data_IF_582977899513
#
_entry.id   IF_582977899513
#
_cell.length_a   1.000
_cell.length_b   1.000
_cell.length_c   1.000
_cell.angle_alpha   90.00
_cell.angle_beta   90.00
_cell.angle_gamma   90.00
#
_symmetry.space_group_name_H-M   'P 1'
#
loop_
_entity.id
_entity.type
_entity.pdbx_description
1 polymer ?
#
# COMPACT_ATOMS: atom_id res chain seq x y z
N UNK A 1 25.74 -5.76 7.14
CA UNK A 1 24.65 -5.11 7.73
C UNK A 1 23.64 -4.99 5.76
N UNK A 2 22.81 -5.88 6.94
CA UNK A 2 21.49 -5.94 5.79
C UNK A 2 20.40 -4.96 5.33
N UNK A 3 20.33 -4.46 4.42
CA UNK A 3 19.44 -3.23 3.88
C UNK A 3 17.92 -4.71 3.96
N UNK A 4 16.82 -4.16 4.41
CA UNK A 4 15.77 -4.89 4.14
C UNK A 4 14.94 -4.13 3.12
N UNK A 5 13.98 -4.89 2.18
CA UNK A 5 12.99 -4.40 0.80
C UNK A 5 12.17 -4.06 1.54
N UNK A 6 11.32 -2.92 0.99
CA UNK A 6 9.83 -2.22 1.63
C UNK A 6 9.79 -2.06 0.25
N UNK A 7 8.41 -2.25 0.43
CA UNK A 7 7.37 -1.60 -1.10
C UNK A 7 6.25 -1.26 -0.58
N UNK A 8 5.89 0.28 -1.30
CA UNK A 8 4.89 0.79 -0.75
C UNK A 8 3.61 1.27 -1.75
N UNK A 9 2.63 1.01 -2.00
CA UNK A 9 1.60 1.62 -3.06
C UNK A 9 0.77 2.14 -2.47
N UNK A 10 0.27 3.30 -3.14
CA UNK A 10 -0.81 4.53 -2.77
C UNK A 10 -1.70 4.60 -3.51
N UNK A 11 -3.08 4.62 -3.64
CA UNK A 11 -3.86 4.68 -4.18
C UNK A 11 -4.82 5.70 -4.17
N UNK A 12 -5.36 6.65 -4.97
CA UNK A 12 -6.27 8.15 -4.86
C UNK A 12 -7.64 7.52 -4.72
N UNK A 13 -8.36 7.92 -4.31
CA UNK A 13 -9.87 7.89 -4.24
C UNK A 13 -10.64 9.45 -4.36
N UNK A 14 -11.73 9.23 -4.68
CA UNK A 14 -12.56 10.12 -5.27
C UNK A 14 -12.91 10.87 -3.88
N UNK A 15 -13.20 10.23 -3.63
CA UNK A 15 -13.50 10.45 -1.87
C UNK A 15 -12.68 10.09 -0.99
N UNK A 16 -12.93 10.75 0.66
CA UNK A 16 -11.98 10.33 1.54
C UNK A 16 -12.33 8.84 1.64
N UNK A 17 -11.82 7.78 1.20
CA UNK A 17 -12.49 6.51 1.24
C UNK A 17 -12.60 5.75 2.65
N UNK A 18 -13.72 6.06 2.77
CA UNK A 18 -14.08 5.34 4.60
C UNK A 18 -15.48 4.76 3.74
N UNK A 19 -15.76 3.83 2.99
CA UNK A 19 -17.05 3.30 2.80
C UNK A 19 -17.77 2.02 3.68
N UNK A 20 -18.78 2.58 4.52
CA UNK A 20 -19.91 1.87 5.31
C UNK A 20 -19.48 1.62 6.69
N UNK A 21 -20.39 1.35 7.28
CA UNK A 21 -20.75 0.98 8.83
C UNK A 21 -20.17 1.49 10.17
N UNK A 22 -18.66 1.67 9.87
CA UNK A 22 -17.99 2.41 10.82
C UNK A 22 -17.09 3.52 10.11
N UNK A 23 -16.93 4.61 10.06
CA UNK A 23 -16.00 5.20 9.63
C UNK A 23 -14.42 5.12 9.99
N UNK A 24 -13.65 4.87 8.65
CA UNK A 24 -11.67 4.18 9.06
C UNK A 24 -11.57 5.62 9.31
N UNK A 25 -10.96 6.00 11.07
CA UNK A 25 -10.22 6.89 11.41
C UNK A 25 -9.08 6.56 11.81
N UNK A 26 -8.14 6.72 10.26
CA UNK A 26 -6.86 6.13 9.98
C UNK A 26 -6.41 4.53 10.76
N UNK A 27 -5.19 4.55 11.05
CA UNK A 27 -4.94 3.08 10.90
C UNK A 27 -4.57 2.17 9.75
N UNK A 28 -3.89 0.83 10.25
CA UNK A 28 -3.57 -0.11 9.23
C UNK A 28 -4.59 -1.36 9.13
N UNK A 29 -5.08 -1.85 8.44
CA UNK A 29 -5.52 -3.62 8.25
C UNK A 29 -4.65 -3.93 7.64
N UNK A 30 -4.49 -5.12 8.04
CA UNK A 30 -3.95 -6.61 7.89
C UNK A 30 -4.89 -7.40 6.64
N UNK A 31 -4.11 -8.08 5.95
CA UNK A 31 -5.27 -8.57 4.96
C UNK A 31 -4.58 -10.19 4.66
N UNK A 32 -5.06 -11.52 4.19
CA UNK A 32 -4.56 -12.35 4.05
C UNK A 32 -4.56 -12.33 2.64
N UNK A 33 -4.58 -11.29 1.43
CA UNK A 33 -4.53 -11.67 0.41
C UNK A 33 -3.06 -11.10 -0.02
N UNK A 34 -2.24 -12.46 -0.47
CA UNK A 34 -1.25 -12.63 -1.12
C UNK A 34 -0.52 -10.75 -1.56
N UNK A 35 0.64 -10.36 -1.46
CA UNK A 35 1.12 -9.30 -2.03
C UNK A 35 0.83 -8.58 -1.55
N UNK A 36 -0.28 -8.16 -0.76
CA UNK A 36 -0.81 -6.90 -0.25
C UNK A 36 -0.13 -6.41 1.24
N UNK A 37 -0.10 -7.41 2.08
CA UNK A 37 0.05 -7.01 3.54
C UNK A 37 -0.62 -6.24 4.46
N UNK A 38 -0.04 -4.61 4.53
CA UNK A 38 -0.93 -4.06 5.16
C UNK A 38 -1.15 -3.06 4.28
N UNK A 39 -2.98 -2.76 4.80
CA UNK A 39 -3.50 -1.45 3.79
C UNK A 39 -3.46 -0.27 5.03
N UNK A 40 -3.20 0.63 4.67
CA UNK A 40 -3.52 1.91 5.78
C UNK A 40 -4.02 3.07 5.21
N UNK A 41 -5.06 3.58 6.51
CA UNK A 41 -5.93 5.01 6.05
C UNK A 41 -4.94 6.02 7.06
N UNK A 42 -5.20 7.33 6.03
CA UNK A 42 -4.19 8.10 6.13
C UNK A 42 -5.12 9.30 7.57
N UNK A 43 -3.94 8.80 8.85
CA UNK A 43 -4.45 9.85 9.71
C UNK A 43 -4.28 10.99 9.58
N UNK A 44 -3.96 12.09 8.32
CA UNK A 44 -4.71 13.02 7.99
C UNK A 44 -5.69 13.36 6.99
N UNK A 45 -6.01 14.70 7.35
CA UNK A 45 -7.62 15.29 6.61
C UNK A 45 -8.47 13.96 7.00
N UNK A 46 -8.13 13.73 8.52
CA UNK A 46 -9.81 12.62 8.85
C UNK A 46 -10.92 14.08 8.92
N UNK A 47 -11.98 12.83 8.09
CA UNK A 47 -12.99 14.10 8.16
C UNK A 47 -13.42 15.47 6.81
N UNK A 48 -12.22 15.09 5.99
CA UNK A 48 -11.90 15.99 4.87
C UNK A 48 -13.21 15.25 3.80
N UNK A 49 -13.36 16.31 2.98
CA UNK A 49 -14.53 15.75 1.56
C UNK A 49 -14.24 15.99 0.37
N UNK A 50 -12.86 15.73 0.15
CA UNK A 50 -12.27 15.81 -0.97
C UNK A 50 -11.56 14.21 -1.29
N UNK A 51 -10.54 14.50 -2.35
CA UNK A 51 -9.96 12.64 -2.93
C UNK A 51 -9.10 12.72 -1.71
N UNK A 52 -9.06 11.39 -1.40
CA UNK A 52 -8.07 10.68 -0.30
C UNK A 52 -6.95 9.66 -0.93
N UNK A 53 -6.25 9.51 -0.35
CA UNK A 53 -4.87 9.02 -0.52
C UNK A 53 -4.67 7.38 0.22
N UNK A 54 -4.61 6.28 0.00
CA UNK A 54 -4.88 5.02 1.14
C UNK A 54 -3.42 4.30 0.68
N UNK A 55 -2.38 4.10 1.30
CA UNK A 55 -1.78 3.45 1.38
C UNK A 55 -1.91 2.03 1.07
N UNK A 56 -2.02 1.52 0.21
CA UNK A 56 -3.26 -0.02 0.09
C UNK A 56 -2.25 -1.37 -0.12
N UNK A 57 -0.51 -0.64 -0.01
CA UNK A 57 -0.44 -1.88 0.07
C UNK A 57 0.89 -1.48 0.68
N UNK A 58 1.64 -1.77 2.05
CA UNK A 58 2.98 -1.90 2.50
C UNK A 58 3.68 -2.74 2.91
N UNK A 59 4.65 -3.65 2.36
CA UNK A 59 5.00 -4.12 2.07
C UNK A 59 6.59 -4.70 2.40
N UNK A 60 7.24 -5.64 3.81
CA UNK A 60 8.74 -5.53 3.55
C UNK A 60 8.84 -6.67 3.57
N UNK A 61 10.44 -6.97 3.61
CA UNK A 61 11.16 -8.59 3.33
C UNK A 61 11.25 -9.26 2.32
N UNK A 62 11.02 -10.60 2.60
CA UNK A 62 11.20 -11.32 0.74
C UNK A 62 9.84 -11.21 0.25
N UNK A 63 8.65 -10.95 0.70
CA UNK A 63 7.72 -10.32 0.08
C UNK A 63 7.99 -9.25 -0.39
N UNK A 64 8.46 -8.01 -0.11
CA UNK A 64 8.30 -7.04 -1.06
C UNK A 64 9.74 -7.28 -2.21
N UNK A 65 10.72 -7.81 -2.01
CA UNK A 65 11.87 -8.18 -3.20
C UNK A 65 10.64 -8.92 -4.14
N UNK A 66 9.87 -10.02 -4.01
CA UNK A 66 9.57 -11.00 -4.92
C UNK A 66 8.17 -9.73 -5.51
N UNK A 67 7.29 -9.00 -4.71
CA UNK A 67 6.53 -7.62 -5.53
C UNK A 67 7.14 -6.63 -6.56
N UNK A 68 8.21 -6.54 -5.92
CA UNK A 68 9.62 -5.75 -6.39
C UNK A 68 9.69 -6.34 -8.19
N UNK A 69 9.48 -7.13 -8.35
CA UNK A 69 9.99 -7.96 -10.36
C UNK A 69 8.11 -7.51 -10.83
N UNK A 70 7.33 -7.55 -10.26
CA UNK A 70 6.42 -7.00 -10.81
C UNK A 70 6.47 -5.56 -11.88
N UNK A 71 6.03 -5.48 -12.62
CA UNK A 71 5.84 -3.82 -13.20
C UNK A 71 5.24 -3.13 -12.56
N UNK A 72 4.96 -1.65 -12.53
CA UNK A 72 4.04 -0.95 -11.94
C UNK A 72 2.60 -0.84 -11.74
N UNK A 73 2.13 -1.05 -13.31
CA UNK A 73 0.91 -1.38 -13.58
C UNK A 73 0.39 -3.27 -13.49
N UNK A 74 1.17 -4.11 -13.42
CA UNK A 74 0.95 -5.06 -12.93
C UNK A 74 0.71 -5.48 -11.23
N UNK A 75 1.38 -4.43 -10.62
CA UNK A 75 0.86 -4.43 -9.17
C UNK A 75 -0.37 -3.63 -8.96
N UNK A 76 -0.15 -2.49 -9.58
CA UNK A 76 -1.36 -1.90 -9.48
C UNK A 76 -2.70 -2.23 -9.38
N UNK A 77 -2.74 -2.74 -10.79
CA UNK A 77 -3.92 -4.27 -11.23
C UNK A 77 -4.45 -5.17 -10.58
N UNK A 78 -3.19 -5.55 -9.77
CA UNK A 78 -3.32 -6.66 -8.55
C UNK A 78 -3.90 -6.06 -7.13
N UNK A 79 -3.50 -4.81 -6.60
CA UNK A 79 -3.96 -4.26 -5.32
C UNK A 79 -5.14 -3.43 -5.62
N UNK A 80 -5.74 -2.84 -6.84
CA UNK A 80 -7.10 -2.56 -7.17
C UNK A 80 -7.94 -3.74 -6.62
N UNK A 81 -7.72 -5.07 -7.79
CA UNK A 81 -8.52 -6.00 -7.25
C UNK A 81 -8.76 -6.69 -6.07
N UNK A 82 -7.45 -6.15 -5.29
CA UNK A 82 -7.17 -6.97 -3.89
C UNK A 82 -8.53 -5.55 -2.74
N UNK A 83 -8.42 -4.59 -2.96
CA UNK A 83 -8.86 -3.45 -2.47
C UNK A 83 -10.53 -3.31 -2.61
N UNK A 84 -11.22 -4.13 -3.90
CA UNK A 84 -12.34 -4.39 -4.21
C UNK A 84 -12.82 -5.60 -3.73
N UNK A 85 -11.75 -6.75 -3.45
CA UNK A 85 -12.33 -7.71 -2.54
C UNK A 85 -12.60 -7.42 -0.52
N UNK A 86 -11.39 -6.71 -0.37
CA UNK A 86 -11.65 -6.26 1.21
C UNK A 86 -12.50 -5.04 1.37
N UNK A 87 -12.83 -4.33 0.24
CA UNK A 87 -13.96 -3.21 0.64
C UNK A 87 -14.83 -2.92 -0.20
N UNK A 88 -15.27 -3.94 -0.82
CA UNK A 88 -16.40 -4.31 -1.98
C UNK A 88 -16.49 -3.49 -3.00
N UNK A 89 -17.74 -3.79 -4.19
CA UNK A 89 -17.78 -2.80 -5.46
C UNK A 89 -16.99 -1.69 -5.26
N UNK A 90 -17.79 -0.74 -4.00
CA UNK A 90 -17.45 0.69 -3.79
C UNK A 90 -15.82 1.22 -4.37
N UNK A 91 -14.95 0.08 -3.92
CA UNK A 91 -13.64 0.29 -3.89
C UNK A 91 -12.94 0.60 -5.90
N UNK A 92 -14.33 -0.37 -6.29
CA UNK A 92 -13.99 0.08 -7.85
C UNK A 92 -14.17 1.96 -8.42
N UNK A 93 -15.83 2.11 -8.00
CA UNK A 93 -16.35 3.24 -8.09
C UNK A 93 -15.07 4.12 -7.77
N UNK A 94 -14.64 4.47 -6.63
CA UNK A 94 -14.06 5.27 -6.01
C UNK A 94 -12.97 5.42 -6.04
N UNK A 95 -12.11 4.28 -7.22
CA UNK A 95 -10.73 4.65 -7.44
C UNK A 95 -10.54 5.63 -9.01
N UNK A 96 -9.96 6.42 -8.41
CA UNK A 96 -9.54 7.86 -9.78
C UNK A 96 -8.37 7.36 -11.09
N UNK A 97 -7.34 6.19 -10.71
CA UNK A 97 -6.94 5.87 -11.77
C UNK A 97 -5.21 6.45 -11.40
N UNK A 98 -4.88 7.24 -10.22
CA UNK A 98 -3.98 7.48 -9.81
C UNK A 98 -3.34 6.82 -8.63
N UNK A 99 -2.30 6.66 -8.65
CA UNK A 99 -1.11 5.32 -7.88
C UNK A 99 0.16 6.10 -8.13
N UNK A 100 0.63 5.71 -6.75
CA UNK A 100 2.23 6.08 -6.45
C UNK A 100 2.67 4.77 -6.00
N UNK A 101 3.71 4.25 -6.63
CA UNK A 101 4.57 3.38 -6.02
C UNK A 101 6.07 3.22 -5.78
N UNK A 102 6.72 2.89 -4.54
CA UNK A 102 7.62 2.66 -4.40
C UNK A 102 8.56 1.32 -4.18
N UNK A 103 9.36 1.30 -4.53
CA UNK A 103 9.87 -0.06 -4.66
C UNK A 103 11.57 0.46 -3.88
N UNK A 104 11.59 0.77 -2.59
CA UNK A 104 13.00 0.77 -1.97
C UNK A 104 14.42 0.38 -2.17
N UNK A 105 14.16 -0.92 -2.62
CA UNK A 105 15.28 -1.99 -3.17
C UNK A 105 15.59 -1.95 -4.79
N UNK A 106 15.05 -1.00 -5.43
CA UNK A 106 15.08 -0.62 -6.65
C UNK A 106 15.56 0.88 -6.53
N UNK A 107 15.49 1.48 -6.06
CA UNK A 107 15.52 3.03 -5.96
C UNK A 107 17.46 2.81 -5.49
N UNK A 108 17.60 3.94 -6.93
CA UNK A 108 19.23 3.75 -7.72
C UNK A 108 20.08 4.56 -6.17
N UNK A 109 19.31 5.26 -4.94
CA UNK A 109 20.05 6.46 -4.10
C UNK A 109 19.98 5.25 -2.63
N UNK A 110 19.16 4.59 -3.04
CA UNK A 110 18.82 4.01 -1.40
C UNK A 110 19.38 2.84 -1.36
N UNK A 111 18.90 1.66 -2.48
CA UNK A 111 19.32 0.32 -2.91
C UNK A 111 18.47 -0.58 -1.47
N UNK A 112 17.72 -0.03 -0.50
CA UNK A 112 17.34 -0.45 0.59
C UNK A 112 16.34 -0.19 1.51
N UNK A 113 15.60 -0.47 2.13
CA UNK A 113 14.70 0.56 3.01
C UNK A 113 15.45 0.97 4.67
N UNK A 114 15.91 0.47 5.25
CA UNK A 114 16.52 0.34 6.73
C UNK A 114 17.13 -0.62 6.87
N UNK A 115 18.40 -0.39 7.65
CA UNK A 115 19.26 -1.02 8.10
C UNK A 115 18.26 -2.55 9.63
N UNK A 116 18.43 -3.28 8.80
CA UNK A 116 18.06 -4.44 10.23
C UNK A 116 19.50 -5.84 10.40
N UNK A 117 19.60 -5.35 11.30
CA UNK A 117 21.43 -6.25 11.64
C UNK A 117 20.78 -7.54 12.19
N UNK A 118 21.42 -8.51 11.91
CA UNK A 118 21.48 -9.82 12.04
C UNK A 118 21.65 -9.97 13.74
N UNK A 119 21.41 -10.75 14.42
CA UNK A 119 21.99 -11.54 15.47
C UNK A 119 23.44 -11.48 15.39
N UNK A 120 24.22 -10.51 16.13
CA UNK A 120 25.66 -10.49 16.23
C UNK A 120 26.42 -9.77 15.22
N UNK A 121 25.60 -9.00 14.92
CA UNK A 121 26.12 -7.90 13.83
C UNK A 121 26.12 -6.44 14.60
#
# INVERSE_FOLDING_TARGET
>A
MQSRPSLQNSLLGKDNYTPGKEAIFGGCGSTDIPRVANICYPSYNLNGTGPGVILASYISSVTARSVGSFTEAQHVAHIQRAMVEVHGPMAAEQWTGNYDRLCWEQNEFQAGAWCAPLAGQ
#
